data_IF_064217315827
#
_entry.id   IF_064217315827
#
_cell.length_a   1.000
_cell.length_b   1.000
_cell.length_c   1.000
_cell.angle_alpha   90.00
_cell.angle_beta   90.00
_cell.angle_gamma   90.00
#
_symmetry.space_group_name_H-M   'P 1'
#
loop_
_entity.id
_entity.type
_entity.pdbx_description
1 polymer ?
#
# COMPACT_ATOMS: atom_id res chain seq x y z
N UNK A 1 -20.32 -8.86 89.35
CA UNK A 1 -19.80 -8.77 87.89
C UNK A 1 -18.58 -10.09 87.30
N UNK A 2 -17.80 -10.73 88.59
CA UNK A 2 -16.86 -11.41 88.38
C UNK A 2 -17.26 -13.52 88.11
N UNK A 3 -18.53 -13.27 88.29
CA UNK A 3 -19.03 -14.66 87.88
C UNK A 3 -19.39 -14.92 86.25
N UNK A 4 -19.63 -14.40 85.26
CA UNK A 4 -19.50 -14.83 83.88
C UNK A 4 -18.11 -14.47 83.31
N UNK A 5 -17.18 -13.79 84.11
CA UNK A 5 -16.02 -13.90 83.67
C UNK A 5 -15.64 -15.36 84.05
N UNK A 6 -15.42 -15.83 85.39
CA UNK A 6 -14.85 -17.61 85.43
C UNK A 6 -15.87 -18.28 84.71
N UNK A 7 -17.11 -18.36 84.04
CA UNK A 7 -17.41 -19.61 83.17
C UNK A 7 -17.01 -18.97 81.62
N UNK A 8 -16.80 -17.88 81.66
CA UNK A 8 -15.76 -17.63 80.09
C UNK A 8 -14.58 -18.32 79.61
N UNK A 9 -13.52 -18.10 81.03
CA UNK A 9 -12.68 -18.67 80.98
C UNK A 9 -12.14 -20.01 80.51
N UNK A 10 -11.54 -20.00 78.99
CA UNK A 10 -11.42 -21.35 78.42
C UNK A 10 -10.56 -21.90 79.28
N UNK A 11 -11.03 -23.33 79.22
CA UNK A 11 -10.39 -24.25 79.93
C UNK A 11 -9.12 -24.45 79.17
N UNK A 12 -8.32 -24.86 79.26
CA UNK A 12 -7.28 -25.68 78.63
C UNK A 12 -8.04 -26.06 77.24
N UNK A 13 -8.29 -26.92 77.39
CA UNK A 13 -9.24 -27.87 76.19
C UNK A 13 -9.81 -27.22 75.32
N UNK A 14 -10.62 -25.71 75.70
CA UNK A 14 -10.85 -24.79 74.89
C UNK A 14 -10.21 -24.04 73.84
N UNK A 15 -9.41 -23.47 74.83
CA UNK A 15 -7.98 -22.99 74.46
C UNK A 15 -7.22 -23.72 73.45
N UNK A 16 -7.44 -24.89 73.56
CA UNK A 16 -6.49 -25.87 72.56
C UNK A 16 -7.20 -25.82 71.29
N UNK A 17 -8.86 -25.86 71.17
CA UNK A 17 -9.67 -26.32 70.29
C UNK A 17 -9.86 -24.82 69.09
N UNK A 18 -9.71 -23.08 69.75
CA UNK A 18 -9.91 -22.73 69.82
C UNK A 18 -8.69 -22.44 68.67
N UNK A 19 -7.31 -22.84 69.41
CA UNK A 19 -6.55 -22.33 68.08
C UNK A 19 -6.02 -23.26 67.09
N UNK A 20 -7.06 -24.80 67.10
CA UNK A 20 -6.82 -26.00 66.40
C UNK A 20 -7.72 -25.02 65.22
N UNK A 21 -8.88 -24.42 65.74
CA UNK A 21 -10.00 -24.20 64.76
C UNK A 21 -9.48 -22.75 63.61
N UNK A 22 -8.65 -22.18 64.49
CA UNK A 22 -8.37 -20.86 63.58
C UNK A 22 -7.19 -21.55 62.50
N UNK A 23 -6.07 -22.56 63.20
CA UNK A 23 -5.17 -23.16 62.41
C UNK A 23 -5.82 -23.38 60.70
N UNK A 24 -7.25 -24.57 61.24
CA UNK A 24 -7.63 -25.26 60.38
C UNK A 24 -8.06 -24.21 59.04
N UNK A 25 -9.03 -22.96 59.67
CA UNK A 25 -9.39 -21.73 58.89
C UNK A 25 -7.98 -21.03 57.58
N UNK A 26 -7.06 -21.23 58.58
CA UNK A 26 -5.41 -20.49 58.21
C UNK A 26 -5.42 -21.72 56.64
N UNK A 27 -5.43 -22.94 57.21
CA UNK A 27 -4.45 -23.77 55.81
C UNK A 27 -6.20 -23.72 55.01
N UNK A 28 -7.17 -23.41 55.20
CA UNK A 28 -8.50 -23.83 54.13
C UNK A 28 -8.29 -22.32 53.56
N UNK A 29 -8.10 -21.28 53.75
CA UNK A 29 -8.29 -19.84 53.15
C UNK A 29 -6.30 -20.10 51.91
N UNK A 30 -5.47 -20.49 52.90
CA UNK A 30 -4.06 -20.86 52.09
C UNK A 30 -4.61 -21.74 51.15
N UNK A 31 -5.01 -22.63 51.03
CA UNK A 31 -5.40 -24.14 49.90
C UNK A 31 -6.54 -23.53 48.95
N UNK A 32 -7.54 -22.56 49.47
CA UNK A 32 -8.72 -22.05 48.54
C UNK A 32 -7.78 -20.83 47.24
N UNK A 33 -7.13 -20.22 48.41
CA UNK A 33 -5.81 -18.87 47.16
C UNK A 33 -5.29 -19.86 46.47
N UNK A 34 -4.37 -21.23 47.07
CA UNK A 34 -3.44 -21.31 45.90
C UNK A 34 -4.04 -22.25 44.73
N UNK A 35 -5.50 -22.77 45.31
CA UNK A 35 -6.34 -23.48 44.38
C UNK A 35 -6.84 -22.31 43.60
N UNK A 36 -7.99 -21.54 43.47
CA UNK A 36 -8.17 -20.58 42.38
C UNK A 36 -7.28 -19.85 41.83
N UNK A 37 -5.65 -19.46 42.67
CA UNK A 37 -4.52 -19.23 41.35
C UNK A 37 -4.38 -20.21 40.48
N UNK A 38 -4.53 -21.38 40.64
CA UNK A 38 -4.20 -22.24 39.50
C UNK A 38 -5.09 -22.84 39.11
N UNK A 39 -6.18 -22.82 39.17
CA UNK A 39 -7.50 -22.50 38.05
C UNK A 39 -7.51 -21.50 37.40
N UNK A 40 -7.56 -20.27 37.99
CA UNK A 40 -6.86 -19.20 37.17
C UNK A 40 -6.11 -18.83 35.92
N UNK A 41 -4.89 -19.62 36.46
CA UNK A 41 -3.17 -19.67 35.37
C UNK A 41 -3.96 -21.00 34.68
N UNK A 42 -4.38 -21.69 34.96
CA UNK A 42 -4.77 -22.93 33.64
C UNK A 42 -5.72 -22.58 33.14
N UNK A 43 -7.15 -21.61 33.01
CA UNK A 43 -7.54 -20.76 32.60
C UNK A 43 -6.97 -20.29 31.68
N UNK A 44 -6.05 -19.50 31.89
CA UNK A 44 -5.76 -18.38 31.00
C UNK A 44 -4.61 -18.97 29.86
N UNK A 45 -3.92 -20.20 30.67
CA UNK A 45 -2.83 -20.95 29.58
C UNK A 45 -3.86 -21.40 28.50
N UNK A 46 -5.01 -22.25 28.83
CA UNK A 46 -5.51 -22.50 27.99
C UNK A 46 -6.74 -21.78 27.24
N UNK A 47 -7.13 -20.45 27.25
CA UNK A 47 -7.51 -19.63 26.71
C UNK A 47 -6.42 -19.33 25.86
N UNK A 48 -5.03 -18.95 26.29
CA UNK A 48 -3.86 -18.06 25.29
C UNK A 48 -3.42 -19.31 24.42
N UNK A 49 -3.50 -20.54 24.49
CA UNK A 49 -3.31 -21.50 23.63
C UNK A 49 -4.30 -21.82 22.62
N UNK A 50 -5.68 -21.30 23.00
CA UNK A 50 -6.55 -21.17 22.05
C UNK A 50 -6.40 -19.75 21.14
N UNK A 51 -5.68 -18.72 21.60
CA UNK A 51 -6.10 -17.26 21.17
C UNK A 51 -4.55 -16.89 20.02
N UNK A 52 -3.61 -17.69 20.74
CA UNK A 52 -2.44 -17.85 19.95
C UNK A 52 -2.05 -18.10 18.83
N UNK A 53 -2.83 -18.84 17.66
CA UNK A 53 -2.79 -19.49 16.75
C UNK A 53 -3.94 -18.67 15.97
N UNK A 54 -4.96 -18.53 16.75
CA UNK A 54 -6.19 -17.50 15.86
C UNK A 54 -5.29 -15.77 15.55
N UNK A 55 -4.39 -15.45 16.49
CA UNK A 55 -4.03 -14.26 16.31
C UNK A 55 -2.80 -14.40 15.30
N UNK A 56 -1.99 -15.16 15.72
CA UNK A 56 -0.54 -15.26 14.22
C UNK A 56 -1.35 -15.56 12.86
N UNK A 57 -2.40 -16.55 13.15
CA UNK A 57 -3.23 -16.00 11.53
C UNK A 57 -3.94 -15.04 10.80
N UNK A 58 -4.15 -14.45 11.85
CA UNK A 58 -4.88 -12.83 11.82
C UNK A 58 -3.66 -11.64 11.27
N UNK A 59 -2.67 -12.38 11.90
CA UNK A 59 -1.72 -11.18 12.12
C UNK A 59 -0.73 -11.66 10.11
N UNK A 60 -0.80 -12.68 10.25
CA UNK A 60 -0.19 -12.92 8.59
C UNK A 60 -1.08 -12.60 7.50
N UNK A 61 -2.50 -12.63 7.77
CA UNK A 61 -3.67 -12.15 6.74
C UNK A 61 -3.27 -10.76 6.72
N UNK A 62 -2.92 -9.89 7.60
CA UNK A 62 -2.97 -8.57 8.02
C UNK A 62 -1.87 -8.26 6.97
N UNK A 63 -0.57 -8.51 7.18
CA UNK A 63 0.68 -9.05 6.71
C UNK A 63 0.45 -8.97 4.86
N UNK A 64 -0.08 -10.14 4.83
CA UNK A 64 -0.37 -10.33 3.35
C UNK A 64 -1.49 -9.66 2.58
N UNK A 65 -2.32 -8.76 3.65
CA UNK A 65 -2.61 -7.50 2.84
C UNK A 65 -2.62 -6.14 2.32
N UNK A 66 -1.56 -5.51 3.63
CA UNK A 66 -0.88 -4.59 3.43
C UNK A 66 0.49 -4.69 2.44
N UNK A 67 1.16 -6.39 1.87
CA UNK A 67 2.04 -6.06 1.31
C UNK A 67 1.44 -6.27 0.09
N UNK A 68 0.16 -6.74 -0.46
CA UNK A 68 -0.54 -6.49 -1.92
C UNK A 68 -1.32 -5.14 -1.81
N UNK A 69 -1.70 -4.68 -1.09
CA UNK A 69 -2.18 -3.01 -1.28
C UNK A 69 -0.62 -2.14 -1.52
N UNK A 70 0.28 -2.30 -0.95
CA UNK A 70 1.31 -1.44 -1.08
C UNK A 70 2.38 -1.71 -2.29
N UNK A 71 2.31 -3.39 -3.05
CA UNK A 71 2.88 -3.65 -3.83
C UNK A 71 1.75 -3.08 -5.62
N UNK A 72 0.59 -3.07 -5.16
CA UNK A 72 -0.09 -2.41 -6.38
C UNK A 72 -0.27 -0.81 -6.48
N UNK A 73 -0.23 -0.43 -4.87
CA UNK A 73 0.11 1.37 -5.16
C UNK A 73 1.55 1.16 -5.21
N UNK A 74 2.26 0.55 -5.35
CA UNK A 74 3.96 0.59 -6.07
C UNK A 74 4.14 0.52 -7.48
N UNK A 75 3.36 -0.52 -7.77
CA UNK A 75 2.90 -0.54 -9.72
C UNK A 75 2.40 0.26 -10.22
N UNK A 76 1.48 0.93 -9.89
CA UNK A 76 0.66 2.24 -10.17
C UNK A 76 1.50 3.89 -10.11
N UNK A 77 2.43 3.93 -8.98
CA UNK A 77 3.52 4.98 -8.94
C UNK A 77 4.47 4.70 -10.35
N UNK A 78 5.24 3.47 -10.23
CA UNK A 78 5.80 2.88 -11.43
C UNK A 78 5.31 3.28 -12.90
N UNK A 79 3.98 3.30 -12.75
CA UNK A 79 3.04 3.43 -14.59
C UNK A 79 3.45 4.76 -14.64
N UNK A 80 2.66 5.61 -13.66
CA UNK A 80 3.29 7.04 -13.80
C UNK A 80 4.28 7.49 -14.26
N UNK A 81 5.09 7.23 -13.42
CA UNK A 81 6.75 7.51 -13.40
C UNK A 81 7.25 6.92 -14.89
N UNK A 82 7.19 6.24 -15.48
CA UNK A 82 7.37 5.42 -16.90
C UNK A 82 6.83 6.20 -17.89
N UNK A 83 5.85 6.68 -17.69
CA UNK A 83 4.79 7.69 -18.28
C UNK A 83 5.25 9.00 -18.52
N UNK A 84 5.90 9.58 -17.41
CA UNK A 84 6.67 10.81 -17.53
C UNK A 84 7.96 10.86 -17.93
N UNK A 85 8.56 9.41 -17.38
CA UNK A 85 10.11 9.29 -18.08
C UNK A 85 9.95 8.96 -19.74
N UNK A 86 8.67 8.07 -20.34
CA UNK A 86 8.71 8.34 -21.68
C UNK A 86 8.39 9.43 -22.31
N UNK A 87 7.60 10.43 -21.69
CA UNK A 87 7.22 12.05 -22.39
C UNK A 87 8.23 12.40 -22.37
N UNK A 88 9.68 12.47 -21.12
CA UNK A 88 10.69 13.37 -21.15
C UNK A 88 11.79 13.04 -22.33
N UNK A 89 11.81 11.55 -22.58
CA UNK A 89 12.52 10.88 -23.53
C UNK A 89 12.14 10.91 -24.96
N UNK A 90 10.85 11.03 -25.30
CA UNK A 90 10.35 11.37 -26.55
C UNK A 90 10.63 12.75 -27.42
N UNK A 91 10.97 13.58 -26.73
CA UNK A 91 11.90 15.34 -26.86
C UNK A 91 12.95 14.41 -27.54
N UNK A 92 14.40 13.71 -26.73
CA UNK A 92 15.54 13.35 -26.93
C UNK A 92 15.71 12.53 -28.20
N UNK A 93 14.35 11.80 -28.49
CA UNK A 93 14.34 10.66 -29.81
C UNK A 93 14.74 11.32 -31.39
N UNK A 94 16.35 11.10 -31.41
CA UNK A 94 17.25 11.44 -32.64
C UNK A 94 16.61 10.41 -33.36
N UNK A 95 16.06 10.67 -34.62
CA UNK A 95 15.79 9.96 -35.61
C UNK A 95 16.92 9.73 -36.13
N UNK A 96 17.93 8.78 -36.43
CA UNK A 96 19.38 8.56 -37.26
C UNK A 96 18.37 7.87 -38.24
N UNK A 97 18.85 8.53 -39.63
CA UNK A 97 18.57 7.73 -40.79
C UNK A 97 19.96 7.40 -41.26
N UNK A 98 20.19 5.73 -41.39
CA UNK A 98 21.34 5.19 -42.12
C UNK A 98 20.75 4.65 -43.51
N UNK A 99 21.13 5.65 -44.72
CA UNK A 99 20.98 5.29 -45.75
C UNK A 99 22.50 4.17 -46.22
N UNK A 100 21.47 2.88 -46.05
CA UNK A 100 22.39 1.67 -46.51
C UNK A 100 21.95 1.78 -47.74
N UNK A 101 22.68 2.14 -48.65
CA UNK A 101 22.70 1.89 -50.21
C UNK A 101 22.97 -0.01 -50.50
N UNK A 102 21.69 -0.66 -50.42
CA UNK A 102 21.50 -2.01 -51.15
C UNK A 102 22.41 -2.06 -52.43
N UNK A 103 23.89 -1.86 -52.86
CA UNK A 103 24.75 -2.11 -53.84
C UNK A 103 24.72 -3.96 -54.15
N UNK A 104 23.02 -3.63 -54.74
CA UNK A 104 22.68 -5.38 -55.47
C UNK A 104 24.30 -5.27 -56.71
N UNK A 105 25.02 -6.53 -56.21
CA UNK A 105 26.22 -7.16 -57.13
C UNK A 105 25.46 -7.57 -57.90
N UNK A 106 23.97 -8.45 -58.40
CA UNK A 106 23.76 -8.85 -59.81
C UNK A 106 23.48 -7.63 -60.74
N UNK A 107 23.17 -6.19 -60.56
CA UNK A 107 23.35 -5.54 -61.54
C UNK A 107 24.40 -5.13 -62.21
N UNK A 108 25.62 -5.04 -61.78
CA UNK A 108 26.83 -5.09 -62.59
C UNK A 108 27.38 -5.77 -63.17
N UNK A 109 26.91 -7.37 -63.31
CA UNK A 109 27.93 -8.09 -63.88
C UNK A 109 26.96 -8.64 -65.36
N UNK A 110 25.60 -8.34 -65.39
CA UNK A 110 24.26 -9.10 -65.93
C UNK A 110 24.16 -7.74 -67.39
N UNK A 111 24.15 -6.59 -67.04
CA UNK A 111 23.82 -5.22 -67.94
C UNK A 111 25.48 -4.37 -67.79
N UNK A 112 26.02 -4.70 -67.20
CA UNK A 112 27.66 -3.86 -68.18
C UNK A 112 27.95 -3.93 -69.54
N UNK A 113 27.04 -4.94 -70.46
CA UNK A 113 27.81 -5.02 -71.70
C UNK A 113 26.66 -4.76 -72.85
N UNK A 114 25.10 -4.63 -72.36
CA UNK A 114 24.74 -4.08 -73.28
C UNK A 114 24.33 -2.83 -73.07
N UNK A 115 24.44 -1.84 -73.75
CA UNK A 115 23.75 -0.69 -74.34
C UNK A 115 23.35 0.40 -73.55
N UNK A 116 24.67 1.45 -73.54
CA UNK A 116 24.54 3.29 -73.99
C UNK A 116 22.54 3.62 -74.28
N UNK A 117 21.81 3.02 -74.67
CA UNK A 117 20.42 3.40 -74.60
C UNK A 117 19.17 3.16 -73.96
N UNK A 118 19.20 3.69 -72.52
CA UNK A 118 18.03 4.23 -71.62
C UNK A 118 18.17 4.60 -70.58
N UNK A 119 18.46 6.23 -70.55
CA UNK A 119 18.82 6.62 -69.48
C UNK A 119 17.04 7.28 -68.28
N UNK A 120 16.64 7.10 -69.46
CA UNK A 120 15.00 7.62 -69.16
C UNK A 120 13.94 7.03 -68.52
N UNK A 121 14.27 5.66 -68.48
CA UNK A 121 12.59 5.08 -68.19
C UNK A 121 12.89 3.36 -67.23
N UNK A 122 13.90 3.98 -66.36
CA UNK A 122 13.92 2.85 -65.07
C UNK A 122 13.81 3.57 -63.89
N UNK A 123 12.66 4.17 -63.24
CA UNK A 123 12.29 4.21 -62.42
C UNK A 123 12.77 2.76 -61.09
N UNK A 124 13.63 3.06 -60.94
CA UNK A 124 14.21 1.74 -59.97
C UNK A 124 13.15 2.58 -58.59
N UNK A 125 12.09 2.17 -57.93
CA UNK A 125 11.82 2.32 -56.94
C UNK A 125 13.04 1.59 -56.14
N UNK A 126 14.47 2.21 -55.75
CA UNK A 126 15.10 1.93 -54.53
C UNK A 126 14.29 1.59 -53.50
N UNK A 127 13.33 0.44 -53.11
CA UNK A 127 12.90 -0.35 -51.61
C UNK A 127 14.29 0.76 -50.61
N UNK A 128 14.08 2.00 -50.18
CA UNK A 128 15.16 2.23 -49.28
C UNK A 128 14.08 1.77 -48.00
N UNK A 129 14.47 0.89 -47.71
CA UNK A 129 14.33 -0.04 -45.83
C UNK A 129 14.76 1.48 -44.71
N UNK A 130 13.71 2.22 -44.60
CA UNK A 130 14.08 2.77 -43.55
C UNK A 130 14.24 1.61 -41.99
N UNK A 131 15.35 1.70 -41.34
CA UNK A 131 15.42 1.14 -40.24
C UNK A 131 15.49 2.40 -38.79
N UNK A 132 14.54 2.18 -38.47
CA UNK A 132 14.79 3.66 -36.76
C UNK A 132 15.03 2.68 -35.74
N UNK A 133 16.09 2.97 -35.23
CA UNK A 133 16.61 2.96 -34.00
C UNK A 133 16.31 3.61 -32.77
N UNK A 134 16.27 3.09 -31.43
CA UNK A 134 15.88 4.02 -30.65
C UNK A 134 17.05 4.11 -30.08
N UNK A 135 18.06 5.16 -29.59
CA UNK A 135 19.15 4.88 -29.22
C UNK A 135 19.13 5.37 -27.83
N UNK A 136 18.07 5.25 -27.05
CA UNK A 136 18.23 5.17 -25.17
C UNK A 136 17.78 3.36 -25.07
N UNK A 137 19.22 3.44 -24.69
CA UNK A 137 19.36 1.81 -23.51
C UNK A 137 18.73 2.35 -22.41
N UNK A 138 17.71 2.20 -21.85
CA UNK A 138 17.15 2.42 -20.28
C UNK A 138 17.06 0.90 -20.15
N UNK A 139 17.04 0.23 -19.46
CA UNK A 139 17.18 -1.05 -18.21
C UNK A 139 16.00 -0.52 -17.49
N UNK A 140 15.30 -0.10 -17.77
CA UNK A 140 13.66 0.31 -16.95
C UNK A 140 13.28 -0.41 -17.23
N UNK A 141 12.14 -0.51 -16.22
CA UNK A 141 11.40 -2.06 -16.44
C UNK A 141 10.35 -1.58 -16.87
N UNK A 142 10.57 -2.80 -18.15
CA UNK A 142 9.66 -2.61 -19.43
C UNK A 142 8.19 -2.79 -19.34
N UNK A 143 6.92 -2.44 -19.99
CA UNK A 143 5.62 -2.92 -19.82
C UNK A 143 5.18 -4.01 -19.52
N UNK A 144 5.92 -5.01 -20.21
CA UNK A 144 6.16 -6.87 -20.32
C UNK A 144 6.42 -7.00 -18.13
N UNK A 145 7.41 -6.25 -17.55
CA UNK A 145 7.94 -6.22 -15.99
C UNK A 145 6.95 -6.32 -15.52
N UNK A 146 6.15 -5.04 -15.78
CA UNK A 146 5.16 -4.37 -14.94
C UNK A 146 3.92 -5.48 -15.36
N UNK A 147 3.81 -6.17 -16.13
CA UNK A 147 2.70 -7.14 -16.27
C UNK A 147 3.13 -8.59 -15.78
N UNK A 148 4.51 -9.08 -15.49
CA UNK A 148 4.86 -10.00 -14.72
C UNK A 148 4.82 -9.86 -13.15
N UNK A 149 5.06 -8.54 -12.78
CA UNK A 149 4.57 -8.46 -11.36
C UNK A 149 3.63 -8.10 -11.03
N UNK A 150 2.31 -7.63 -11.85
CA UNK A 150 0.96 -7.63 -11.82
C UNK A 150 0.67 -9.50 -11.95
N UNK A 151 1.01 -10.28 -12.85
CA UNK A 151 0.40 -11.24 -12.89
C UNK A 151 0.92 -12.17 -11.55
N UNK A 152 1.85 -12.26 -11.17
CA UNK A 152 2.39 -12.13 -9.78
C UNK A 152 1.57 -11.82 -7.97
N UNK A 153 1.50 -10.68 -8.07
CA UNK A 153 0.35 -10.44 -7.13
C UNK A 153 -1.05 -10.81 -7.72
N UNK A 154 -1.72 -11.13 -8.82
CA UNK A 154 -2.94 -11.94 -9.31
C UNK A 154 -2.83 -12.82 -8.62
N UNK A 155 -1.79 -13.69 -8.94
CA UNK A 155 -1.38 -14.90 -8.47
C UNK A 155 -1.62 -15.21 -6.95
N UNK A 156 -1.53 -14.17 -6.04
CA UNK A 156 -1.29 -14.03 -4.71
C UNK A 156 -2.75 -14.17 -4.18
N UNK A 157 -3.86 -13.48 -5.34
CA UNK A 157 -4.95 -13.36 -4.64
C UNK A 157 -5.91 -14.39 -5.63
N UNK A 158 -6.52 -15.11 -4.30
CA UNK A 158 -7.90 -16.29 -4.62
C UNK A 158 -9.08 -15.70 -4.44
N UNK A 159 -10.10 -16.16 -4.82
CA UNK A 159 -11.25 -16.23 -5.24
C UNK A 159 -11.91 -17.16 -4.25
N UNK A 160 -13.53 -16.95 -4.23
CA UNK A 160 -13.86 -17.69 -2.99
C UNK A 160 -13.64 -19.05 -3.26
N UNK A 161 -13.70 -19.84 -4.43
CA UNK A 161 -13.53 -21.15 -4.92
C UNK A 161 -11.52 -21.75 -4.04
N UNK A 162 -11.11 -20.90 -3.84
CA UNK A 162 -9.76 -20.88 -4.10
C UNK A 162 -8.61 -20.94 -4.95
N UNK A 163 -9.43 -20.21 -6.34
CA UNK A 163 -8.93 -20.30 -7.73
C UNK A 163 -8.21 -18.76 -7.75
N UNK A 164 -7.32 -18.80 -8.87
CA UNK A 164 -7.16 -17.21 -8.82
C UNK A 164 -7.62 -16.48 -10.14
N UNK A 165 -7.92 -15.31 -9.06
CA UNK A 165 -8.73 -13.96 -9.19
C UNK A 165 -8.75 -14.50 -10.75
N UNK A 166 -9.99 -13.99 -11.57
CA UNK A 166 -9.78 -13.19 -12.91
C UNK A 166 -9.42 -12.27 -13.16
N UNK A 167 -8.92 -11.93 -14.03
CA UNK A 167 -8.25 -10.52 -15.12
C UNK A 167 -9.04 -9.33 -14.81
N UNK A 168 -10.97 -9.77 -15.14
CA UNK A 168 -11.32 -8.18 -14.80
C UNK A 168 -11.64 -7.80 -13.25
N UNK A 169 -11.89 -8.90 -12.37
CA UNK A 169 -11.62 -8.48 -10.50
C UNK A 169 -10.31 -7.77 -10.21
N UNK A 170 -9.38 -8.75 -11.04
CA UNK A 170 -8.13 -7.90 -10.81
C UNK A 170 -7.85 -6.59 -11.41
N UNK A 171 -8.71 -6.34 -12.75
CA UNK A 171 -8.41 -4.86 -13.14
C UNK A 171 -9.53 -3.79 -12.46
N UNK A 172 -10.51 -4.73 -11.75
CA UNK A 172 -11.24 -3.43 -10.68
C UNK A 172 -10.73 -3.64 -9.81
N UNK A 173 -9.92 -4.12 -9.24
CA UNK A 173 -9.15 -3.71 -7.91
C UNK A 173 -8.29 -2.69 -8.15
N UNK A 174 -7.37 -2.56 -9.38
CA UNK A 174 -6.64 -1.84 -10.11
C UNK A 174 -6.88 -0.37 -9.94
N UNK A 175 -8.03 -0.21 -10.53
CA UNK A 175 -8.37 0.73 -10.47
C UNK A 175 -8.73 2.05 -9.16
N UNK A 176 -8.78 1.34 -8.01
CA UNK A 176 -8.87 2.21 -6.72
C UNK A 176 -7.05 2.34 -6.33
N UNK A 177 -6.09 1.37 -6.90
CA UNK A 177 -4.74 1.66 -6.81
C UNK A 177 -4.51 2.52 -7.63
N UNK A 178 -4.91 2.77 -8.67
CA UNK A 178 -4.92 4.13 -9.77
C UNK A 178 -5.52 5.28 -9.57
N UNK A 179 -6.53 5.17 -8.84
CA UNK A 179 -7.23 6.59 -7.86
C UNK A 179 -6.33 7.15 -7.19
N UNK A 180 -6.02 6.26 -6.26
CA UNK A 180 -5.09 6.71 -5.19
C UNK A 180 -3.76 7.44 -5.83
N UNK A 181 -3.05 6.68 -6.31
CA UNK A 181 -1.58 7.45 -7.14
C UNK A 181 -2.33 8.53 -7.82
N UNK A 182 -2.94 8.73 -8.65
CA UNK A 182 -3.86 9.91 -9.34
C UNK A 182 -4.04 10.94 -8.19
N UNK A 183 -4.45 10.86 -7.14
CA UNK A 183 -4.99 11.41 -6.19
C UNK A 183 -3.17 12.05 -5.18
N UNK A 184 -2.91 11.11 -5.42
CA UNK A 184 -0.74 11.17 -4.92
C UNK A 184 -0.44 12.12 -5.64
N UNK A 185 -0.24 12.52 -7.17
CA UNK A 185 0.29 12.97 -7.89
C UNK A 185 -0.83 14.53 -7.65
N UNK A 186 -1.92 14.39 -7.76
CA UNK A 186 -2.19 15.83 -7.26
C UNK A 186 -2.17 16.52 -6.76
N UNK A 187 -1.82 15.80 -5.06
CA UNK A 187 -1.50 16.21 -3.92
C UNK A 187 0.00 16.70 -4.28
N UNK A 188 1.43 15.97 -4.33
CA UNK A 188 2.36 16.31 -5.01
C UNK A 188 2.70 17.67 -5.57
N UNK A 189 1.57 18.16 -6.85
CA UNK A 189 1.42 18.95 -7.64
C UNK A 189 0.88 20.44 -7.02
N UNK A 190 -0.02 19.73 -6.07
CA UNK A 190 -0.33 21.25 -5.13
C UNK A 190 0.84 21.58 -3.87
N UNK A 191 1.23 20.54 -3.41
CA UNK A 191 2.27 20.81 -2.38
C UNK A 191 3.57 21.74 -3.13
N UNK A 192 4.03 21.42 -4.43
CA UNK A 192 4.81 21.81 -5.09
C UNK A 192 4.30 23.72 -5.56
N UNK A 193 2.92 23.60 -5.61
CA UNK A 193 2.30 25.16 -6.03
C UNK A 193 2.58 26.16 -4.75
N UNK A 194 2.09 25.36 -3.40
CA UNK A 194 1.91 26.48 -2.41
C UNK A 194 3.77 26.38 -2.08
N UNK A 195 4.39 25.85 -2.63
CA UNK A 195 6.19 26.10 -2.15
C UNK A 195 6.09 27.23 -2.98
N UNK A 196 5.95 27.16 -4.24
CA UNK A 196 6.30 27.89 -5.33
C UNK A 196 5.65 29.74 -4.64
N UNK A 197 4.69 29.47 -4.40
CA UNK A 197 3.90 30.76 -3.74
C UNK A 197 4.68 31.55 -2.33
N UNK A 198 5.28 30.64 -1.49
CA UNK A 198 5.86 30.84 -0.62
C UNK A 198 7.37 31.02 -0.71
N UNK A 199 8.37 30.51 -1.57
CA UNK A 199 8.80 31.04 -2.58
C UNK A 199 9.46 32.33 -3.25
N UNK A 200 7.69 32.94 -3.95
CA UNK A 200 7.44 34.09 -4.20
C UNK A 200 7.36 35.17 -3.28
N UNK A 201 7.01 34.67 -2.27
CA UNK A 201 6.47 35.63 -1.12
C UNK A 201 7.80 35.46 -0.52
N UNK A 202 9.00 35.02 -0.03
CA UNK A 202 10.38 35.33 0.32
C UNK A 202 11.09 36.14 -0.36
N UNK A 203 11.03 35.73 -1.82
CA UNK A 203 11.92 36.70 -3.07
C UNK A 203 11.82 38.30 -2.60
N UNK A 204 9.99 38.31 -2.96
CA UNK A 204 9.85 39.56 -2.85
C UNK A 204 10.20 40.61 -1.75
N UNK A 205 9.94 39.96 -0.16
CA UNK A 205 10.31 40.76 1.13
C UNK A 205 12.01 40.46 0.81
N UNK A 206 12.76 40.44 0.67
CA UNK A 206 14.33 39.56 0.54
C UNK A 206 14.96 41.02 -0.55
N UNK A 207 13.83 41.89 -1.27
CA UNK A 207 14.51 42.80 -2.42
C UNK A 207 14.08 43.94 -1.64
N UNK A 208 14.11 44.43 -0.45
CA UNK A 208 14.74 45.66 0.00
C UNK A 208 13.31 46.38 0.29
N UNK A 209 12.05 45.98 0.00
CA UNK A 209 10.69 46.75 -0.44
C UNK A 209 10.30 46.83 0.88
N UNK A 210 9.99 47.45 1.98
CA UNK A 210 9.61 47.90 3.55
C UNK A 210 7.94 46.98 3.40
N UNK A 211 7.69 46.40 4.40
CA UNK A 211 6.54 45.55 4.18
C UNK A 211 5.84 46.64 4.81
N UNK A 212 5.85 47.58 5.00
CA UNK A 212 4.86 48.91 5.43
C UNK A 212 3.73 49.45 4.22
N UNK A 213 4.65 49.14 3.15
CA UNK A 213 3.79 49.87 1.86
C UNK A 213 2.45 49.25 1.50
N UNK A 214 1.70 49.71 1.13
CA UNK A 214 0.09 49.61 1.13
C UNK A 214 -0.10 48.61 -0.24
N UNK A 215 0.71 49.22 -1.31
CA UNK A 215 0.83 48.10 -1.89
C UNK A 215 1.43 46.59 -2.10
N UNK A 216 2.42 46.13 -1.63
CA UNK A 216 3.15 44.83 -0.65
C UNK A 216 2.02 44.32 0.07
N UNK A 217 1.57 45.08 0.74
CA UNK A 217 0.56 44.19 1.75
C UNK A 217 -0.44 43.99 0.98
N UNK A 218 -1.21 44.51 0.21
CA UNK A 218 -2.18 44.29 -0.71
C UNK A 218 -2.19 42.81 -1.80
N UNK A 219 -0.62 42.65 -2.26
CA UNK A 219 -0.19 41.46 -3.13
C UNK A 219 0.01 40.30 -2.15
N UNK A 220 0.67 40.61 -1.26
CA UNK A 220 0.95 39.36 -0.24
C UNK A 220 -0.90 39.09 0.63
N UNK A 221 -1.68 39.84 0.91
CA UNK A 221 -2.65 39.02 0.81
C UNK A 221 -3.29 38.50 -0.14
N UNK A 222 -3.48 38.74 -1.62
CA UNK A 222 -3.10 38.21 -2.44
C UNK A 222 -2.84 36.65 -2.60
N UNK A 223 -1.43 36.59 -2.50
CA UNK A 223 -0.89 35.44 -2.15
C UNK A 223 -1.15 34.45 -0.99
N UNK A 224 -1.65 35.07 -0.09
CA UNK A 224 -2.15 34.36 0.85
C UNK A 224 -3.46 33.80 0.79
N UNK A 225 -4.14 34.47 0.05
CA UNK A 225 -5.60 33.63 -0.79
C UNK A 225 -5.26 32.72 -1.26
N UNK A 226 -4.58 32.89 -2.26
CA UNK A 226 -4.12 31.92 -3.50
C UNK A 226 -3.72 30.83 -2.44
N UNK A 227 -2.69 30.97 -1.53
CA UNK A 227 -2.13 29.43 -0.68
C UNK A 227 -3.77 28.91 -0.20
N UNK A 228 -4.04 29.90 0.54
CA UNK A 228 -5.18 29.71 1.48
C UNK A 228 -6.53 28.36 0.42
N UNK A 229 -6.75 28.58 -0.81
CA UNK A 229 -7.23 28.18 -1.60
C UNK A 229 -7.36 26.77 -2.54
N UNK A 230 -5.87 27.00 -2.45
CA UNK A 230 -5.05 25.76 -2.70
C UNK A 230 -4.20 24.74 -1.77
N UNK A 231 -4.63 24.73 -0.34
CA UNK A 231 -4.35 24.04 0.82
C UNK A 231 -5.57 23.38 0.96
N UNK A 232 -6.94 24.48 0.62
CA UNK A 232 -8.23 23.73 0.88
C UNK A 232 -8.57 22.77 -0.12
N UNK A 233 -7.72 22.83 -1.39
CA UNK A 233 -8.43 21.95 -2.47
C UNK A 233 -7.44 20.78 -1.55
N UNK A 234 -5.81 20.98 -1.30
CA UNK A 234 -5.39 19.96 -0.98
C UNK A 234 -6.04 18.75 0.16
N UNK A 235 -6.43 19.46 1.01
CA UNK A 235 -7.13 18.62 2.32
C UNK A 235 -7.90 18.32 1.57
N UNK A 236 -8.76 18.52 0.66
CA UNK A 236 -9.81 17.51 0.23
C UNK A 236 -9.41 16.23 -1.20
N UNK A 237 -8.53 16.65 -1.38
CA UNK A 237 -7.65 15.61 -2.51
C UNK A 237 -7.01 14.48 -1.49
N UNK A 238 -6.08 14.79 -0.34
CA UNK A 238 -5.74 13.74 0.52
C UNK A 238 -6.89 13.01 1.07
N UNK A 239 -8.27 13.66 1.49
CA UNK A 239 -9.15 13.12 1.89
C UNK A 239 -9.64 11.74 1.09
N UNK A 240 -10.14 12.32 -0.25
CA UNK A 240 -10.13 11.74 -1.55
C UNK A 240 -8.68 9.92 -1.93
N UNK A 241 -8.13 10.86 -1.43
CA UNK A 241 -6.35 9.31 -1.83
C UNK A 241 -6.84 9.12 -0.63
N UNK A 242 -6.95 9.19 0.84
CA UNK A 242 -7.32 8.10 1.69
C UNK A 242 -8.69 6.89 1.56
N UNK A 243 -9.40 7.75 1.00
CA UNK A 243 -10.85 6.92 0.90
C UNK A 243 -10.60 5.70 -0.38
N UNK A 244 -10.08 6.00 -1.59
CA UNK A 244 -9.56 5.82 -2.45
C UNK A 244 -8.55 4.08 -1.95
N UNK A 245 -7.35 4.89 -0.94
CA UNK A 245 -6.77 3.51 -0.14
C UNK A 245 -7.47 2.40 0.54
N UNK A 246 -8.20 3.41 1.48
CA UNK A 246 -9.51 2.41 2.07
C UNK A 246 -10.63 1.25 1.36
N UNK A 247 -11.12 2.36 0.04
CA UNK A 247 -12.00 1.44 -1.01
C UNK A 247 -10.85 -0.41 -1.10
N UNK A 248 -9.83 0.19 -1.56
CA UNK A 248 -8.74 -0.92 -2.24
C UNK A 248 -8.50 -1.84 -1.59
N UNK A 249 -8.29 -1.17 0.15
CA UNK A 249 -7.99 -2.48 1.31
C UNK A 249 -9.16 -3.06 1.59
N UNK A 250 -10.62 -2.68 1.65
CA UNK A 250 -11.91 -3.33 1.75
C UNK A 250 -11.81 -4.12 0.48
N UNK A 251 -11.68 -3.60 -0.93
CA UNK A 251 -12.01 -4.97 -1.91
C UNK A 251 -11.04 -6.00 -1.63
N UNK A 252 -9.55 -5.74 -1.41
CA UNK A 252 -8.65 -6.86 -0.53
C UNK A 252 -9.14 -7.75 -0.36
N UNK A 253 -9.77 -7.52 1.01
CA UNK A 253 -10.10 -7.77 2.07
C UNK A 253 -11.19 -8.88 2.14
N UNK A 254 -12.17 -8.33 1.15
CA UNK A 254 -13.05 -9.71 0.42
C UNK A 254 -12.92 -10.74 0.25
N UNK A 255 -11.85 -10.56 -0.83
CA UNK A 255 -11.52 -11.71 -1.09
C UNK A 255 -10.19 -12.66 -0.50
N UNK A 256 -9.48 -11.86 0.58
CA UNK A 256 -9.12 -12.22 1.74
C UNK A 256 -10.05 -13.19 2.96
N UNK A 257 -11.10 -12.72 2.84
CA UNK A 257 -11.92 -13.12 4.08
C UNK A 257 -12.55 -14.25 3.62
N UNK A 258 -13.39 -14.45 1.98
CA UNK A 258 -14.15 -15.63 1.94
C UNK A 258 -13.02 -16.84 1.34
N UNK A 259 -11.86 -16.60 0.94
CA UNK A 259 -10.87 -17.66 0.58
C UNK A 259 -10.75 -17.94 1.82
N UNK A 260 -10.09 -17.30 2.80
CA UNK A 260 -9.24 -17.73 4.13
C UNK A 260 -10.61 -18.37 5.21
N UNK A 261 -11.89 -18.03 5.04
CA UNK A 261 -13.06 -18.87 5.86
C UNK A 261 -12.88 -20.47 5.48
N UNK A 262 -12.40 -20.31 4.53
CA UNK A 262 -12.63 -22.13 3.62
C UNK A 262 -11.64 -22.74 4.60
N UNK A 263 -10.55 -22.37 4.97
CA UNK A 263 -8.87 -22.39 5.05
C UNK A 263 -9.26 -22.25 6.66
N UNK A 264 -9.83 -21.37 7.74
CA UNK A 264 -9.74 -21.39 9.16
C UNK A 264 -10.49 -22.72 9.38
N UNK A 265 -12.06 -23.01 8.32
CA UNK A 265 -13.03 -24.08 8.63
C UNK A 265 -12.33 -25.32 9.08
N UNK A 266 -11.44 -25.13 7.81
CA UNK A 266 -10.16 -26.78 7.70
C UNK A 266 -9.10 -26.71 8.69
N UNK A 267 -8.95 -25.65 9.26
CA UNK A 267 -8.07 -25.33 10.59
C UNK A 267 -8.55 -25.87 12.26
N UNK A 268 -10.39 -26.46 11.73
CA UNK A 268 -11.15 -26.90 12.70
C UNK A 268 -11.48 -25.23 13.83
N UNK A 269 -10.57 -24.25 13.44
CA UNK A 269 -10.88 -22.86 14.62
C UNK A 269 -12.24 -22.55 14.61
N UNK A 270 -13.10 -22.29 15.75
CA UNK A 270 -14.17 -21.52 15.78
C UNK A 270 -13.91 -20.04 14.81
N UNK A 271 -14.80 -20.07 14.10
CA UNK A 271 -14.87 -19.02 13.13
C UNK A 271 -16.36 -18.23 13.93
N UNK A 272 -16.80 -18.25 15.09
CA UNK A 272 -17.33 -17.15 15.60
C UNK A 272 -16.72 -16.44 16.50
N UNK A 273 -15.49 -16.63 17.08
CA UNK A 273 -14.58 -15.81 17.91
C UNK A 273 -14.06 -14.67 16.48
N UNK A 274 -13.80 -14.72 15.81
CA UNK A 274 -13.46 -14.09 14.66
C UNK A 274 -14.28 -12.80 13.81
N UNK A 275 -13.91 -11.30 14.81
CA UNK A 275 -14.65 -10.03 14.49
C UNK A 275 -13.33 -9.23 13.95
N UNK A 276 -13.56 -8.96 12.27
CA UNK A 276 -12.87 -8.01 11.94
C UNK A 276 -13.20 -7.10 11.93
N UNK A 277 -13.29 -5.84 12.66
CA UNK A 277 -13.94 -4.72 12.97
C UNK A 277 -13.21 -3.72 11.27
N UNK A 278 -13.83 -3.64 10.35
CA UNK A 278 -13.53 -2.34 9.71
C UNK A 278 -14.54 -0.98 10.31
N UNK A 279 -13.56 -0.22 10.56
CA UNK A 279 -13.52 1.27 11.42
C UNK A 279 -14.35 2.08 10.15
N UNK A 280 -15.25 2.33 10.06
CA UNK A 280 -15.67 3.47 9.14
C UNK A 280 -15.15 4.25 9.92
N UNK A 281 -14.13 5.33 9.81
CA UNK A 281 -14.45 6.56 10.30
C UNK A 281 -15.17 7.51 9.45
N UNK A 282 -16.33 7.99 9.62
CA UNK A 282 -16.76 9.05 8.98
C UNK A 282 -16.22 10.80 9.37
#
# INVERSE_FOLDING_TARGET
MNKLIAAVTPGIRAKLSFFTAFFVIIIISIVSALYLNQEFKTLTQSLDREIQPLRKYTERIVLDLENISSSLLLIEDFRFRLKSKQKELKQYKKKIVRVVEEKSWFTKNVLGKLNVIQKDLINTRDKKRVWTFDTFYSEYITDKKINEIEDNIRSQMRDEKGNIISKEKFAYIQKFAHKAEEYRKKLEEQEQKINEYNSEKVEKNEKGEKVTDPKILSKNKEIDKKIEKVTKELNLTKIRMEESIRDLNSEILKFFYQGQRNSIKELALNTDLIRIQTFNIK
#
